data_IF_933930585558
#
_entry.id   IF_933930585558
#
_cell.length_a   1.000
_cell.length_b   1.000
_cell.length_c   1.000
_cell.angle_alpha   90.00
_cell.angle_beta   90.00
_cell.angle_gamma   90.00
#
_symmetry.space_group_name_H-M   'P 1'
#
loop_
_entity.id
_entity.type
_entity.pdbx_description
1 polymer ?
#
# COMPACT_ATOMS: atom_id res chain seq x y z
N UNK A 1 10.77 -8.94 -7.75
CA UNK A 1 11.39 -9.11 -6.15
C UNK A 1 11.08 -8.03 -5.77
N UNK A 2 10.37 -8.00 -4.59
CA UNK A 2 10.31 -6.51 -3.72
C UNK A 2 11.11 -6.60 -2.42
N UNK A 3 11.29 -6.18 -1.96
CA UNK A 3 11.47 -5.99 -0.09
C UNK A 3 10.96 -4.71 0.62
N UNK A 4 10.44 -5.05 1.68
CA UNK A 4 9.15 -4.76 2.55
C UNK A 4 9.71 -4.24 3.31
N UNK A 5 11.37 -4.34 3.51
CA UNK A 5 12.04 -3.57 4.90
C UNK A 5 12.32 -2.26 4.56
N UNK A 6 12.59 -1.68 5.47
CA UNK A 6 12.64 0.11 5.85
C UNK A 6 13.12 0.71 6.63
N UNK A 7 14.09 1.62 6.94
CA UNK A 7 14.62 1.90 8.33
C UNK A 7 14.11 2.29 9.04
N UNK A 8 14.58 2.30 10.48
CA UNK A 8 13.67 2.04 11.52
C UNK A 8 13.50 3.75 11.85
N UNK A 9 13.37 4.52 11.37
CA UNK A 9 12.80 5.84 11.70
C UNK A 9 12.28 6.40 10.56
N UNK A 10 11.98 5.31 9.71
CA UNK A 10 10.42 5.51 9.24
C UNK A 10 9.36 5.40 9.97
N UNK A 11 9.29 4.36 11.23
CA UNK A 11 8.27 3.75 11.63
C UNK A 11 8.44 4.53 13.34
N UNK A 12 10.32 4.60 14.11
CA UNK A 12 10.41 5.36 15.01
C UNK A 12 10.48 6.15 15.23
N UNK A 13 10.46 7.65 16.24
CA UNK A 13 11.14 8.77 15.93
C UNK A 13 13.10 8.18 16.76
N UNK A 14 13.40 9.45 16.35
CA UNK A 14 15.48 9.02 17.38
C UNK A 14 15.84 8.05 16.59
N UNK A 15 15.34 7.87 15.14
CA UNK A 15 16.27 6.67 14.54
C UNK A 15 16.25 7.48 12.75
N UNK A 16 17.96 7.06 11.74
CA UNK A 16 17.35 7.73 10.71
C UNK A 16 16.32 7.26 9.74
N UNK A 17 15.74 8.06 8.49
CA UNK A 17 14.89 7.64 7.58
C UNK A 17 15.61 7.70 6.19
N UNK A 18 15.16 6.84 5.26
CA UNK A 18 15.63 6.99 3.88
C UNK A 18 15.64 8.29 3.09
N UNK A 19 15.11 9.51 3.86
CA UNK A 19 15.04 10.45 3.13
C UNK A 19 16.25 11.59 4.04
N UNK A 20 16.68 11.26 5.24
CA UNK A 20 17.88 12.20 5.80
C UNK A 20 18.89 12.35 4.84
N UNK A 21 19.49 13.63 5.10
CA UNK A 21 20.81 13.68 3.95
C UNK A 21 21.74 14.19 5.19
N UNK A 22 22.04 13.29 5.44
CA UNK A 22 23.47 13.13 6.60
C UNK A 22 23.72 13.81 7.93
N UNK A 23 22.35 13.93 8.40
CA UNK A 23 22.32 15.22 9.83
C UNK A 23 22.45 14.08 10.59
N UNK A 24 22.62 14.79 11.98
CA UNK A 24 22.38 13.86 13.18
C UNK A 24 21.17 13.62 13.61
N UNK A 25 20.58 12.39 13.98
CA UNK A 25 19.44 12.04 13.88
C UNK A 25 19.44 11.01 15.50
N UNK A 26 18.65 11.61 16.14
CA UNK A 26 17.91 12.77 16.49
C UNK A 26 18.91 14.15 16.32
N UNK A 27 18.43 15.16 16.05
CA UNK A 27 18.95 16.12 16.15
C UNK A 27 19.64 16.85 17.41
N UNK A 28 18.46 16.91 18.56
CA UNK A 28 18.57 16.54 20.03
C UNK A 28 17.89 15.53 20.52
N UNK A 29 18.80 14.24 21.46
CA UNK A 29 17.80 13.50 22.30
C UNK A 29 16.81 13.95 23.29
N UNK A 30 15.56 13.49 23.09
CA UNK A 30 14.51 13.31 23.82
C UNK A 30 14.18 11.91 24.55
N UNK A 31 14.21 11.90 25.77
CA UNK A 31 13.90 10.72 26.65
C UNK A 31 12.15 10.59 26.10
N UNK A 32 11.28 11.66 26.00
CA UNK A 32 9.80 11.41 25.99
C UNK A 32 9.55 11.01 24.32
N UNK A 33 10.14 11.32 23.72
CA UNK A 33 9.86 11.35 22.29
C UNK A 33 10.84 10.09 21.54
N UNK A 34 11.59 9.90 22.05
CA UNK A 34 13.29 9.21 21.68
C UNK A 34 12.22 7.55 21.80
N UNK A 35 12.45 7.10 20.37
CA UNK A 35 11.46 5.23 20.30
C UNK A 35 10.12 5.47 20.38
N UNK A 36 9.81 6.30 20.48
CA UNK A 36 8.11 6.83 19.95
C UNK A 36 7.41 6.58 18.68
N UNK A 37 6.35 6.87 18.63
CA UNK A 37 5.74 6.60 17.18
C UNK A 37 4.42 7.12 17.15
N UNK A 38 4.18 7.83 15.87
CA UNK A 38 3.34 8.49 15.59
C UNK A 38 1.68 7.70 15.44
N UNK A 39 0.41 6.96 16.76
CA UNK A 39 -0.71 6.27 15.99
C UNK A 39 -1.16 7.56 15.41
N UNK A 40 -1.94 7.25 14.12
CA UNK A 40 -3.54 7.36 13.70
C UNK A 40 -4.25 6.82 14.10
N UNK A 41 -5.85 7.10 14.56
CA UNK A 41 -6.80 6.58 15.08
C UNK A 41 -7.29 6.91 14.18
N UNK A 42 -8.56 5.89 13.44
CA UNK A 42 -10.03 6.45 12.43
C UNK A 42 -10.91 5.37 12.87
N UNK A 43 -12.15 5.60 13.23
CA UNK A 43 -13.48 4.74 13.02
C UNK A 43 -13.76 4.83 11.71
N UNK A 44 -13.41 3.77 10.82
CA UNK A 44 -14.22 3.66 9.46
C UNK A 44 -15.39 2.80 9.44
N UNK A 45 -16.39 3.42 9.28
CA UNK A 45 -17.43 2.59 9.27
C UNK A 45 -17.64 1.92 7.81
N UNK A 46 -17.43 1.00 7.69
CA UNK A 46 -18.10 0.07 6.53
C UNK A 46 -19.98 -0.60 6.14
N UNK A 47 -19.98 -0.01 4.81
CA UNK A 47 -21.43 -0.41 4.22
C UNK A 47 -21.33 -1.14 3.58
N UNK A 48 -21.40 -2.97 3.84
CA UNK A 48 -21.15 -4.11 3.31
C UNK A 48 -22.36 -4.07 2.43
N UNK A 49 -23.60 -4.00 2.92
CA UNK A 49 -24.60 -4.04 1.73
C UNK A 49 -24.95 -3.56 0.44
N UNK A 50 -24.47 -2.06 0.63
CA UNK A 50 -24.06 -1.14 -0.41
C UNK A 50 -23.16 -1.44 -1.19
N UNK A 51 -21.88 -1.69 -0.64
CA UNK A 51 -21.05 -2.21 -1.65
C UNK A 51 -20.92 -3.78 -2.21
N UNK A 52 -22.00 -4.25 -1.75
CA UNK A 52 -22.70 -5.97 -2.44
C UNK A 52 -23.21 -5.25 -3.54
N UNK A 53 -24.56 -4.56 -3.17
CA UNK A 53 -25.21 -4.40 -4.19
C UNK A 53 -24.81 -3.99 -5.40
N UNK A 54 -23.45 -2.52 -5.32
CA UNK A 54 -23.21 -1.72 -6.13
C UNK A 54 -21.95 -2.44 -6.97
N UNK A 55 -21.46 -3.66 -6.29
CA UNK A 55 -20.84 -4.58 -6.75
C UNK A 55 -21.40 -5.53 -8.17
N UNK A 56 -22.79 -5.73 -7.56
CA UNK A 56 -23.65 -6.98 -8.32
C UNK A 56 -24.18 -6.43 -9.51
N UNK A 57 -24.25 -4.79 -9.20
CA UNK A 57 -24.86 -3.63 -10.45
C UNK A 57 -23.99 -3.83 -11.65
N UNK A 58 -22.61 -3.72 -11.42
CA UNK A 58 -21.70 -2.98 -12.32
C UNK A 58 -20.83 -4.91 -12.59
N UNK A 59 -21.12 -5.94 -12.06
CA UNK A 59 -20.38 -7.26 -12.80
C UNK A 59 -22.09 -7.47 -13.61
N UNK A 60 -23.16 -7.38 -13.43
CA UNK A 60 -24.32 -7.19 -14.64
C UNK A 60 -23.85 -6.68 -15.79
N UNK A 61 -23.66 -5.22 -15.54
CA UNK A 61 -23.46 -4.17 -16.28
C UNK A 61 -22.06 -4.53 -17.46
N UNK A 62 -20.89 -5.01 -16.74
CA UNK A 62 -19.89 -5.24 -17.55
C UNK A 62 -19.40 -6.79 -17.82
N UNK A 63 -20.17 -7.47 -17.36
CA UNK A 63 -20.28 -9.22 -17.76
C UNK A 63 -18.70 -9.94 -16.88
N UNK A 64 -18.10 -9.24 -15.95
CA UNK A 64 -17.42 -9.37 -15.21
C UNK A 64 -17.92 -10.05 -14.04
N UNK A 65 -17.26 -11.30 -13.76
CA UNK A 65 -17.52 -11.87 -12.72
C UNK A 65 -17.39 -10.69 -11.47
N UNK A 66 -18.24 -10.89 -10.49
CA UNK A 66 -18.44 -10.22 -9.23
C UNK A 66 -16.96 -10.01 -8.29
N UNK A 67 -16.48 -11.52 -8.36
CA UNK A 67 -15.37 -11.87 -7.26
C UNK A 67 -13.95 -11.20 -8.41
N UNK A 68 -14.01 -10.87 -9.22
CA UNK A 68 -12.78 -10.14 -10.33
C UNK A 68 -12.93 -8.93 -10.48
N UNK A 69 -14.23 -7.98 -9.97
CA UNK A 69 -14.46 -7.04 -9.36
C UNK A 69 -13.58 -6.44 -7.96
N UNK A 70 -14.25 -7.15 -7.34
CA UNK A 70 -13.84 -6.81 -5.59
C UNK A 70 -12.23 -6.82 -5.97
N UNK A 71 -11.71 -7.77 -6.65
CA UNK A 71 -10.27 -8.01 -6.61
C UNK A 71 -9.83 -6.75 -7.25
N UNK A 72 -10.21 -6.51 -8.31
CA UNK A 72 -9.74 -5.02 -8.89
C UNK A 72 -9.83 -3.59 -8.07
N UNK A 73 -10.84 -3.48 -7.56
CA UNK A 73 -11.09 -2.62 -6.19
C UNK A 73 -9.72 -2.95 -5.59
N UNK A 74 -9.47 -3.67 -4.85
CA UNK A 74 -8.75 -4.32 -3.62
C UNK A 74 -6.80 -4.28 -4.19
N UNK A 75 -6.82 -4.82 -5.72
CA UNK A 75 -5.71 -5.48 -6.23
C UNK A 75 -5.23 -6.96 -6.02
N UNK A 76 -6.27 -7.76 -4.78
CA UNK A 76 -5.79 -8.48 -3.94
C UNK A 76 -7.37 -9.81 -4.48
N UNK A 77 -7.33 -10.64 -4.61
CA UNK A 77 -8.30 -11.62 -4.55
C UNK A 77 -9.13 -11.93 -2.79
N UNK A 78 -9.81 -12.21 -2.42
CA UNK A 78 -10.54 -12.19 -1.14
C UNK A 78 -9.85 -13.48 -0.23
N UNK A 79 -9.15 -14.36 -0.88
CA UNK A 79 -8.22 -15.41 -0.52
C UNK A 79 -6.50 -14.43 0.03
N UNK A 80 -6.59 -13.64 -1.28
CA UNK A 80 -4.86 -12.86 -0.49
C UNK A 80 -4.23 -12.46 -1.25
N UNK A 81 -4.40 -13.10 -2.55
CA UNK A 81 -3.31 -12.99 -3.66
C UNK A 81 -3.41 -11.89 -4.44
N UNK A 82 -2.52 -11.67 -5.05
CA UNK A 82 -2.40 -10.32 -5.80
C UNK A 82 -3.06 -10.27 -7.39
N UNK A 83 -3.18 -9.37 -7.96
CA UNK A 83 -3.65 -9.39 -9.36
C UNK A 83 -2.27 -9.29 -9.67
N UNK A 84 -1.51 -8.52 -9.48
CA UNK A 84 -0.33 -8.13 -10.36
C UNK A 84 0.73 -9.68 -10.41
N UNK A 85 0.34 -10.24 -9.90
CA UNK A 85 1.43 -11.62 -9.83
C UNK A 85 0.59 -12.84 -8.85
N UNK A 86 0.02 -13.86 -9.54
CA UNK A 86 -0.86 -14.82 -8.55
C UNK A 86 0.23 -16.19 -8.08
N UNK A 87 1.65 -16.47 -8.43
CA UNK A 87 2.25 -16.51 -7.53
C UNK A 87 2.97 -16.38 -6.46
N UNK A 88 2.64 -14.77 -6.59
CA UNK A 88 3.55 -14.33 -4.84
C UNK A 88 2.44 -14.00 -4.33
N UNK A 89 2.73 -14.31 -2.58
CA UNK A 89 2.14 -13.70 -1.65
C UNK A 89 2.39 -12.55 -1.64
N UNK A 90 3.20 -11.90 -1.85
CA UNK A 90 3.55 -10.27 -1.26
C UNK A 90 4.99 -9.99 -1.95
N UNK A 91 6.17 -11.13 -2.56
CA UNK A 91 7.08 -10.66 -3.33
C UNK A 91 6.81 -10.00 -4.78
N UNK A 92 6.06 -9.23 -5.36
CA UNK A 92 5.90 -8.61 -6.59
C UNK A 92 6.01 -7.11 -6.88
N UNK A 93 6.09 -7.07 -7.74
CA UNK A 93 5.86 -4.74 -7.77
C UNK A 93 4.94 -5.05 -9.39
N UNK A 94 4.39 -4.11 -9.85
CA UNK A 94 3.70 -3.83 -11.19
C UNK A 94 4.54 -3.59 -12.56
N UNK A 95 6.24 -4.26 -12.20
CA UNK A 95 6.71 -3.76 -13.15
C UNK A 95 6.37 -4.74 -14.71
N UNK A 96 5.94 -6.07 -14.69
CA UNK A 96 5.28 -6.84 -15.75
C UNK A 96 3.63 -5.94 -15.83
N UNK A 97 2.90 -5.23 -14.89
CA UNK A 97 1.79 -4.83 -15.41
C UNK A 97 1.73 -3.34 -15.04
N UNK A 98 2.57 -3.07 -16.07
CA UNK A 98 2.73 -0.91 -16.26
C UNK A 98 2.04 -0.21 -16.69
N UNK A 99 0.95 -1.13 -17.71
CA UNK A 99 -0.68 -0.71 -18.02
C UNK A 99 -1.64 -0.70 -17.34
N UNK A 100 -1.47 -1.67 -16.05
CA UNK A 100 -2.32 -1.84 -14.89
C UNK A 100 -3.73 -2.46 -15.23
N UNK A 101 -3.25 -3.55 -16.74
CA UNK A 101 -4.37 -4.50 -16.86
C UNK A 101 -4.98 -5.24 -15.94
N UNK A 102 -3.99 -5.88 -15.57
CA UNK A 102 -4.12 -7.03 -14.37
C UNK A 102 -4.91 -6.47 -12.68
N UNK A 103 -3.56 -5.36 -12.22
CA UNK A 103 -3.81 -4.60 -10.92
C UNK A 103 -4.33 -3.04 -11.54
N UNK A 104 -5.44 -2.75 -11.37
CA UNK A 104 -6.23 -1.20 -11.83
C UNK A 104 -4.91 -0.39 -11.07
N UNK A 105 -4.46 0.84 -11.66
CA UNK A 105 -4.00 1.69 -10.79
C UNK A 105 -4.74 2.44 -9.79
N UNK A 106 -6.18 2.43 -9.95
CA UNK A 106 -6.96 2.97 -8.37
C UNK A 106 -7.19 1.78 -7.42
N UNK A 107 -6.60 0.54 -7.58
CA UNK A 107 -6.55 -0.36 -6.86
C UNK A 107 -6.08 -0.21 -5.61
N UNK A 108 -6.87 -0.57 -4.19
CA UNK A 108 -6.51 -0.20 -3.29
C UNK A 108 -5.22 -0.51 -2.74
N UNK A 109 -4.69 -1.02 -3.32
CA UNK A 109 -2.82 -1.67 -2.65
C UNK A 109 -2.00 -0.60 -3.76
N UNK A 110 -2.57 -0.50 -5.13
CA UNK A 110 -1.78 0.13 -5.47
C UNK A 110 -1.55 1.50 -5.51
N UNK A 111 -2.74 1.96 -4.84
CA UNK A 111 -2.93 3.30 -4.25
C UNK A 111 -1.73 3.82 -3.14
N UNK A 112 -2.06 2.52 -2.06
CA UNK A 112 -1.38 2.83 -0.47
C UNK A 112 0.10 2.61 -1.14
N UNK A 113 0.20 1.52 -1.73
CA UNK A 113 1.59 1.44 -2.24
C UNK A 113 2.05 1.16 -3.65
N UNK A 114 1.92 1.43 -4.41
CA UNK A 114 2.35 1.95 -5.80
C UNK A 114 3.50 0.91 -6.22
N UNK A 115 4.32 0.50 -4.75
CA UNK A 115 5.62 0.05 -5.44
C UNK A 115 6.62 0.82 -6.39
N UNK A 116 8.11 0.37 -6.09
CA UNK A 116 8.82 0.86 -6.86
C UNK A 116 8.47 0.73 -8.70
N UNK A 117 7.92 1.71 -8.80
CA UNK A 117 7.92 1.61 -10.96
C UNK A 117 9.15 2.34 -10.97
N UNK A 118 10.31 1.48 -11.57
CA UNK A 118 11.61 1.97 -12.11
C UNK A 118 11.58 2.53 -13.08
N UNK A 119 11.99 3.83 -13.24
CA UNK A 119 12.11 5.21 -14.05
C UNK A 119 12.09 6.24 -13.34
N UNK A 120 12.43 7.27 -14.27
CA UNK A 120 13.10 8.69 -13.66
C UNK A 120 11.86 9.77 -13.56
N UNK A 121 10.78 9.34 -12.62
CA UNK A 121 9.46 9.60 -12.15
C UNK A 121 9.78 9.76 -11.03
N UNK A 122 8.97 11.28 -10.85
CA UNK A 122 8.97 12.01 -9.59
C UNK A 122 9.07 10.89 -7.71
N UNK A 123 7.74 10.26 -8.27
CA UNK A 123 7.86 8.82 -7.19
C UNK A 123 9.19 8.09 -6.65
N UNK A 124 9.84 7.97 -8.20
CA UNK A 124 11.17 6.85 -7.68
C UNK A 124 11.59 7.41 -7.30
N UNK A 125 11.82 9.59 -6.91
CA UNK A 125 13.21 9.78 -6.37
C UNK A 125 12.72 10.24 -4.62
N UNK A 126 10.99 9.76 -4.31
CA UNK A 126 10.83 9.89 -2.66
C UNK A 126 9.98 8.52 -2.74
N UNK A 127 11.18 7.37 -2.19
CA UNK A 127 10.17 6.36 -1.52
C UNK A 127 9.02 6.55 -0.80
N UNK A 128 7.86 6.30 -1.65
CA UNK A 128 6.04 6.35 -0.30
C UNK A 128 6.81 6.44 0.72
N UNK A 129 6.33 6.72 1.97
CA UNK A 129 5.93 6.56 3.39
C UNK A 129 5.31 5.92 3.54
N UNK A 130 5.72 4.89 4.34
CA UNK A 130 5.43 3.34 4.80
C UNK A 130 4.78 3.37 6.44
N UNK A 131 3.57 2.65 6.36
CA UNK A 131 2.95 2.68 7.69
C UNK A 131 2.79 1.35 8.01
N UNK A 132 2.95 1.58 9.43
CA UNK A 132 2.09 -0.26 10.14
C UNK A 132 0.64 -0.08 10.66
N UNK A 133 0.32 -1.22 10.14
CA UNK A 133 -1.19 -1.03 10.18
C UNK A 133 -1.40 -2.11 11.79
N UNK A 134 -2.24 -1.66 12.87
CA UNK A 134 -2.49 -2.23 13.25
C UNK A 134 -4.26 -1.82 13.62
N UNK A 135 -5.18 -2.22 13.07
CA UNK A 135 -6.61 -2.04 13.23
C UNK A 135 -7.18 -3.23 13.35
N UNK A 136 -8.48 -3.22 13.79
CA UNK A 136 -8.95 -3.92 14.44
C UNK A 136 -10.66 -4.00 14.38
#
# INVERSE_FOLDING_TARGET
RWDDRVPDGEILQGYPTARDKGYAVPEQPDALLDRGSFLVVRKLRQYVGRLDARVTAEAARTGLPKELLLAKLMGRWRSGEPLADDTAVNDFNYEADRQGALCPFHAHIRRSNPRDLGGDQAFARSRMPRILRRGM
#
